data_IF_101087335579
#
_entry.id   IF_101087335579
#
_cell.length_a   1.000
_cell.length_b   1.000
_cell.length_c   1.000
_cell.angle_alpha   90.00
_cell.angle_beta   90.00
_cell.angle_gamma   90.00
#
_symmetry.space_group_name_H-M   'P 1'
#
loop_
_entity.id
_entity.type
_entity.pdbx_description
1 polymer ?
#
# COMPACT_ATOMS: atom_id res chain seq x y z
N UNK A 1 15.67 7.32 14.73
CA UNK A 1 15.95 5.91 15.36
C UNK A 1 15.62 5.45 16.14
N UNK A 2 14.12 5.80 16.18
CA UNK A 2 13.23 5.46 17.48
C UNK A 2 11.53 5.16 17.20
N UNK A 3 11.15 4.20 16.11
CA UNK A 3 9.94 3.95 15.33
C UNK A 3 10.24 2.15 14.64
N UNK A 4 10.56 1.42 15.00
CA UNK A 4 11.51 0.29 14.38
C UNK A 4 10.78 -0.76 15.38
N UNK A 5 10.69 -0.77 16.95
CA UNK A 5 10.03 -1.89 17.69
C UNK A 5 8.71 -1.87 18.39
N UNK A 6 8.19 -3.39 17.79
CA UNK A 6 6.77 -3.50 18.44
C UNK A 6 6.48 -3.29 19.42
N UNK A 7 5.86 -1.33 19.52
CA UNK A 7 5.09 -1.06 20.46
C UNK A 7 3.42 -0.78 20.24
N UNK A 8 2.75 -0.76 21.37
CA UNK A 8 1.74 -0.39 20.46
C UNK A 8 1.46 0.75 20.07
N UNK A 9 2.29 1.40 19.89
CA UNK A 9 2.41 2.66 18.86
C UNK A 9 2.30 2.39 17.15
N UNK A 10 3.09 1.09 17.35
CA UNK A 10 2.95 0.38 15.75
C UNK A 10 1.71 -0.09 15.29
N UNK A 11 0.51 -0.64 15.94
CA UNK A 11 -0.79 -0.70 15.70
C UNK A 11 -1.42 0.75 15.55
N UNK A 12 -1.49 1.83 16.14
CA UNK A 12 -1.96 2.71 16.06
C UNK A 12 -1.50 3.49 14.56
N UNK A 13 0.07 3.39 14.23
CA UNK A 13 0.41 3.85 12.84
C UNK A 13 -0.21 2.62 11.75
N UNK A 14 -0.09 1.62 12.16
CA UNK A 14 -1.25 0.94 11.09
C UNK A 14 -2.48 0.92 10.83
N UNK A 15 -3.17 1.21 12.13
CA UNK A 15 -4.51 2.05 12.05
C UNK A 15 -4.70 3.29 10.91
N UNK A 16 -3.52 4.35 11.48
CA UNK A 16 -3.58 5.49 10.39
C UNK A 16 -3.63 5.46 8.96
N UNK A 17 -2.91 4.17 8.91
CA UNK A 17 -2.22 4.04 7.45
C UNK A 17 -3.21 3.12 6.82
N UNK A 18 -4.03 2.70 7.39
CA UNK A 18 -5.31 2.11 6.61
C UNK A 18 -6.78 3.06 6.44
N UNK A 19 -6.51 4.18 7.39
CA UNK A 19 -7.79 4.91 7.66
C UNK A 19 -7.25 5.73 6.12
N UNK A 20 -5.82 6.19 6.38
CA UNK A 20 -5.68 6.93 4.99
C UNK A 20 -5.41 6.36 3.65
N UNK A 21 -4.85 4.91 3.00
CA UNK A 21 -5.42 4.53 2.16
C UNK A 21 -7.22 4.10 1.84
N UNK A 22 -7.80 4.13 2.99
CA UNK A 22 -9.55 4.05 2.63
C UNK A 22 -9.84 5.49 2.24
N UNK A 23 -9.33 6.09 2.92
CA UNK A 23 -9.96 7.89 2.28
C UNK A 23 -9.18 8.07 1.01
N UNK A 24 -8.08 7.58 0.52
CA UNK A 24 -7.39 7.76 -1.16
C UNK A 24 -8.54 6.93 -2.00
N UNK A 25 -8.11 5.87 -1.89
CA UNK A 25 -8.43 4.99 -2.95
C UNK A 25 -10.04 4.53 -2.63
N UNK A 26 -10.94 4.86 -3.70
CA UNK A 26 -12.69 4.18 -3.50
C UNK A 26 -12.80 2.47 -3.53
N UNK A 27 -12.23 2.06 -4.35
CA UNK A 27 -12.47 0.95 -4.70
C UNK A 27 -12.27 0.22 -3.79
N UNK A 28 -12.90 -0.81 -3.22
CA UNK A 28 -13.18 -1.86 -1.55
C UNK A 28 -11.91 -3.10 -2.56
N UNK A 29 -11.99 -3.74 -3.30
CA UNK A 29 -10.90 -4.44 -4.01
C UNK A 29 -9.45 -4.11 -4.02
N UNK A 30 -9.12 -3.29 -4.40
CA UNK A 30 -8.07 -2.35 -4.68
C UNK A 30 -7.17 -1.53 -3.48
N UNK A 31 -8.40 -1.33 -2.27
CA UNK A 31 -7.67 -1.21 -1.25
C UNK A 31 -7.11 -2.84 -0.26
N UNK A 32 -8.01 -3.66 -0.65
CA UNK A 32 -7.27 -4.90 0.07
C UNK A 32 -5.78 -5.35 -0.49
N UNK A 33 -6.24 -5.02 -2.11
CA UNK A 33 -4.76 -5.18 -2.90
C UNK A 33 -3.10 -4.86 -1.99
N UNK A 34 -3.62 -3.19 -1.86
CA UNK A 34 -2.94 -2.27 -1.71
C UNK A 34 -2.49 -2.51 0.20
N UNK A 35 -3.70 -3.37 0.66
CA UNK A 35 -3.14 -3.49 2.66
C UNK A 35 -2.30 -4.10 2.57
N UNK A 36 -0.89 -3.76 3.00
CA UNK A 36 0.35 -4.84 3.30
C UNK A 36 0.32 -5.67 4.75
N UNK A 37 0.62 -6.77 4.97
CA UNK A 37 0.29 -7.60 5.62
C UNK A 37 1.90 -7.41 6.67
N UNK A 38 2.66 -6.57 6.57
CA UNK A 38 3.69 -6.27 7.47
C UNK A 38 3.63 -5.33 8.59
N UNK A 39 4.56 -5.11 9.37
CA UNK A 39 3.95 -4.45 10.37
C UNK A 39 4.89 -3.19 10.00
N UNK A 40 4.43 -2.01 10.37
CA UNK A 40 4.24 -0.93 10.50
C UNK A 40 6.19 -0.64 10.67
N UNK A 41 7.82 -0.02 10.10
CA UNK A 41 8.88 0.11 10.22
C UNK A 41 9.50 -1.09 9.71
N UNK A 42 8.90 -2.29 9.32
CA UNK A 42 9.74 -3.55 8.63
C UNK A 42 10.32 -3.00 7.54
N UNK A 43 9.71 -2.01 6.70
CA UNK A 43 9.70 -1.68 5.61
C UNK A 43 9.57 -0.03 5.78
N UNK A 44 11.11 0.81 5.05
CA UNK A 44 11.07 2.19 4.89
C UNK A 44 9.45 2.75 4.27
N UNK A 45 8.75 3.59 4.99
CA UNK A 45 7.45 4.20 4.62
C UNK A 45 8.40 5.46 3.24
N UNK A 46 7.29 4.88 2.46
CA UNK A 46 7.21 5.86 1.08
C UNK A 46 6.47 7.08 1.41
N UNK A 47 6.75 8.20 1.12
CA UNK A 47 5.98 9.60 1.41
C UNK A 47 5.90 9.97 0.12
N UNK A 48 4.47 9.90 -0.74
CA UNK A 48 4.10 10.62 -2.36
C UNK A 48 2.77 11.22 -1.97
N UNK A 49 2.20 12.15 -2.87
CA UNK A 49 0.84 12.77 -2.45
C UNK A 49 0.26 12.05 -4.12
N UNK A 50 1.37 11.34 -4.79
CA UNK A 50 0.22 11.32 -6.11
C UNK A 50 -0.07 9.55 -6.61
N UNK A 51 1.03 8.67 -5.56
CA UNK A 51 0.73 7.28 -5.79
C UNK A 51 -0.78 7.07 -5.79
N UNK A 52 -1.45 6.85 -4.80
CA UNK A 52 -2.77 6.02 -4.80
C UNK A 52 -4.05 7.01 -5.84
N UNK A 53 -3.63 8.16 -6.02
CA UNK A 53 -4.42 8.47 -7.07
C UNK A 53 -3.79 8.50 -8.85
N UNK A 54 -2.70 7.99 -8.90
CA UNK A 54 -2.04 7.71 -9.93
C UNK A 54 -2.91 6.33 -10.14
N UNK A 55 -2.91 5.31 -9.42
CA UNK A 55 -3.45 3.69 -9.58
C UNK A 55 -4.80 4.23 -10.24
N UNK A 56 -5.57 5.23 -9.47
CA UNK A 56 -7.20 5.42 -10.09
C UNK A 56 -7.69 5.94 -11.49
N UNK A 57 -6.08 5.93 -12.37
CA UNK A 57 -6.29 6.43 -13.39
C UNK A 57 -7.36 5.22 -14.48
N UNK A 58 -8.08 5.96 -15.44
CA UNK A 58 -8.82 5.37 -16.35
C UNK A 58 -7.50 4.66 -17.39
N UNK A 59 -6.27 4.85 -17.58
CA UNK A 59 -5.27 4.61 -18.00
C UNK A 59 -4.65 3.42 -17.62
N UNK A 60 -5.10 3.03 -16.16
CA UNK A 60 -3.92 2.51 -14.81
C UNK A 60 -4.82 1.17 -15.09
N UNK A 61 -3.94 0.22 -14.82
CA UNK A 61 -4.49 -1.34 -14.07
C UNK A 61 -3.34 -1.75 -13.30
N UNK A 62 -4.05 -2.17 -11.75
CA UNK A 62 -3.39 -2.71 -10.96
C UNK A 62 -3.15 -4.14 -11.18
N UNK A 63 -2.15 -4.44 -11.14
CA UNK A 63 -1.78 -6.03 -11.75
C UNK A 63 -1.07 -6.54 -9.66
N UNK A 64 -1.72 -7.52 -9.13
CA UNK A 64 -0.65 -8.28 -8.08
C UNK A 64 -0.38 -9.75 -8.32
N UNK A 65 -0.85 -10.35 -9.58
CA UNK A 65 -0.44 -12.10 -10.05
C UNK A 65 0.96 -11.80 -10.10
N UNK A 66 1.14 -13.44 -10.19
CA UNK A 66 2.51 -13.54 -10.11
C UNK A 66 2.91 -13.50 -11.83
N UNK A 67 4.00 -13.19 -12.00
CA UNK A 67 4.61 -13.06 -13.46
C UNK A 67 4.81 -14.63 -14.21
N UNK A 68 4.87 -14.96 -14.79
CA UNK A 68 4.47 -16.85 -15.38
C UNK A 68 5.81 -16.74 -15.93
N UNK A 69 5.90 -15.94 -17.56
CA UNK A 69 6.92 -15.94 -18.37
C UNK A 69 6.57 -14.40 -19.10
N UNK A 70 7.69 -14.20 -19.71
CA UNK A 70 7.52 -13.21 -20.65
C UNK A 70 7.86 -13.55 -22.04
N UNK A 71 6.53 -13.09 -23.26
CA UNK A 71 7.06 -13.47 -24.50
C UNK A 71 7.78 -12.51 -25.26
N UNK A 72 8.52 -12.86 -26.03
CA UNK A 72 9.32 -12.21 -27.21
C UNK A 72 8.73 -10.84 -27.77
N UNK A 73 9.11 -9.94 -27.78
CA UNK A 73 8.36 -8.62 -28.56
C UNK A 73 8.09 -9.02 -30.49
#
# INVERSE_FOLDING_TARGET
TALVWKSPLSGLVARLGKAHLHAQVKDPWMRRQLTPEFTPGCKRMLVSSDYYPALQRDNCKLIDWPIATLSPA
#
